data_IF_175534002042
#
_entry.id   IF_175534002042
#
_cell.length_a   1.000
_cell.length_b   1.000
_cell.length_c   1.000
_cell.angle_alpha   90.00
_cell.angle_beta   90.00
_cell.angle_gamma   90.00
#
_symmetry.space_group_name_H-M   'P 1'
#
loop_
_entity.id
_entity.type
_entity.pdbx_description
1 polymer ?
#
# COMPACT_ATOMS: atom_id res chain seq x y z
N UNK A 1 6.21 -12.91 5.46
CA UNK A 1 5.62 -12.00 6.71
C UNK A 1 4.08 -12.24 6.59
N UNK A 2 3.38 -11.32 6.86
CA UNK A 2 1.87 -11.19 6.74
C UNK A 2 1.24 -9.85 6.92
N UNK A 3 0.99 -9.42 5.34
CA UNK A 3 0.70 -8.11 4.90
C UNK A 3 -1.36 -8.54 5.12
N UNK A 4 -1.63 -7.32 5.56
CA UNK A 4 -2.90 -7.00 5.19
C UNK A 4 -3.95 -6.19 4.41
N UNK A 5 -5.04 -6.45 3.56
CA UNK A 5 -5.23 -5.01 3.21
C UNK A 5 -7.07 -5.43 3.65
N UNK A 6 -7.56 -3.94 4.24
CA UNK A 6 -8.89 -3.90 4.73
C UNK A 6 -9.02 -5.15 5.79
N UNK A 7 -7.67 -5.00 6.20
CA UNK A 7 -7.87 -6.33 7.78
C UNK A 7 -7.65 -7.62 7.52
N UNK A 8 -8.19 -8.42 5.79
CA UNK A 8 -7.56 -9.44 5.91
C UNK A 8 -6.34 -10.01 5.38
N UNK A 9 -5.65 -11.03 5.66
CA UNK A 9 -4.08 -11.30 5.48
C UNK A 9 -3.86 -12.20 4.74
N UNK A 10 -2.64 -11.78 4.40
CA UNK A 10 -2.11 -12.38 2.89
C UNK A 10 -0.82 -12.55 3.16
N UNK A 11 -0.42 -14.04 2.60
CA UNK A 11 1.49 -14.20 2.83
C UNK A 11 1.88 -13.22 1.75
N UNK A 12 2.91 -12.74 2.38
CA UNK A 12 4.61 -12.16 1.75
C UNK A 12 5.70 -13.02 1.75
N UNK A 13 6.10 -13.48 0.37
CA UNK A 13 7.48 -13.78 0.73
C UNK A 13 7.97 -12.41 0.49
N UNK A 14 8.51 -12.27 1.87
CA UNK A 14 9.66 -10.94 1.96
C UNK A 14 10.94 -11.27 0.81
N UNK A 15 11.09 -10.19 0.21
CA UNK A 15 12.65 -10.00 0.06
C UNK A 15 13.61 -8.98 0.35
N UNK A 16 13.16 -7.57 0.74
CA UNK A 16 13.54 -6.87 1.97
C UNK A 16 12.61 -5.89 2.22
N UNK A 17 13.23 -5.53 3.05
CA UNK A 17 12.60 -4.33 4.19
C UNK A 17 13.77 -3.90 5.04
N UNK A 18 12.79 -2.45 4.96
CA UNK A 18 13.78 -1.25 5.41
C UNK A 18 12.86 -0.49 6.18
N UNK A 19 13.83 0.96 6.72
CA UNK A 19 12.34 1.55 7.66
C UNK A 19 11.75 2.55 5.95
N UNK A 20 12.30 2.46 4.98
CA UNK A 20 11.69 3.18 3.87
C UNK A 20 10.88 2.48 3.12
N UNK A 21 10.57 0.95 3.33
CA UNK A 21 9.85 0.65 2.30
C UNK A 21 10.29 -1.47 2.48
N UNK A 22 8.97 -1.93 1.78
CA UNK A 22 8.90 -3.33 1.66
C UNK A 22 8.61 -3.96 0.22
N UNK A 23 9.28 -5.40 -0.40
CA UNK A 23 9.48 -5.14 -1.29
C UNK A 23 9.49 -7.11 -0.98
N UNK A 24 8.44 -7.43 -2.06
CA UNK A 24 8.11 -9.18 -1.61
C UNK A 24 7.20 -9.72 -3.09
N UNK A 25 6.94 -10.81 -2.86
CA UNK A 25 6.08 -11.40 -3.46
C UNK A 25 4.79 -11.92 -2.87
N UNK A 26 4.17 -11.12 -3.53
CA UNK A 26 2.45 -11.95 -2.41
C UNK A 26 1.88 -13.30 -3.38
N UNK A 27 1.98 -14.04 -1.97
CA UNK A 27 1.33 -15.21 -2.07
C UNK A 27 -0.12 -15.87 -2.27
N UNK A 28 -0.33 -15.61 -3.31
CA UNK A 28 -2.26 -16.14 -3.80
C UNK A 28 -2.28 -17.27 -4.09
N UNK A 29 -3.14 -17.67 -3.44
CA UNK A 29 -3.94 -18.75 -3.93
C UNK A 29 -4.86 -18.56 -4.88
N UNK A 30 -5.34 -19.41 -6.20
CA UNK A 30 -6.46 -19.39 -7.19
C UNK A 30 -7.76 -18.60 -6.38
N UNK A 31 -8.13 -18.71 -5.28
CA UNK A 31 -9.55 -17.95 -5.24
C UNK A 31 -8.90 -16.52 -4.30
N UNK A 32 -7.10 -16.35 -3.68
CA UNK A 32 -7.08 -14.84 -3.55
C UNK A 32 -6.73 -14.14 -4.92
N UNK A 33 -6.20 -15.20 -6.20
CA UNK A 33 -6.26 -13.92 -7.04
C UNK A 33 -7.43 -13.57 -7.37
N UNK A 34 -8.26 -14.46 -7.97
CA UNK A 34 -9.62 -13.80 -8.41
C UNK A 34 -9.87 -12.80 -7.63
N UNK A 35 -10.01 -12.72 -6.26
CA UNK A 35 -10.39 -11.95 -5.15
C UNK A 35 -9.54 -10.86 -5.15
N UNK A 36 -8.51 -10.61 -5.43
CA UNK A 36 -7.64 -9.69 -5.61
C UNK A 36 -7.37 -8.97 -7.02
N UNK A 37 -8.06 -9.45 -7.95
CA UNK A 37 -8.18 -9.20 -9.12
C UNK A 37 -9.78 -8.15 -9.01
N UNK A 38 -10.39 -8.86 -7.82
CA UNK A 38 -11.87 -7.48 -7.99
C UNK A 38 -11.79 -7.10 -6.48
N UNK A 39 -10.26 -6.62 -6.43
CA UNK A 39 -10.03 -5.53 -5.08
C UNK A 39 -9.51 -4.66 -5.75
N UNK A 40 -8.57 -4.73 -6.45
CA UNK A 40 -8.18 -3.60 -7.61
C UNK A 40 -9.60 -2.64 -8.13
N UNK A 41 -10.02 -3.43 -8.59
CA UNK A 41 -11.60 -2.48 -8.83
C UNK A 41 -12.35 -1.54 -7.53
N UNK A 42 -11.57 -1.89 -6.34
CA UNK A 42 -11.89 -0.96 -4.86
C UNK A 42 -11.05 -0.12 -4.95
N UNK A 43 -9.27 -0.40 -5.02
CA UNK A 43 -8.59 0.98 -4.62
C UNK A 43 -9.32 2.07 -5.60
N UNK A 44 -10.26 2.01 -6.27
CA UNK A 44 -10.82 3.23 -7.29
C UNK A 44 -12.06 3.24 -5.87
N UNK A 45 -11.99 3.45 -4.91
CA UNK A 45 -12.88 4.19 -3.68
C UNK A 45 -12.62 5.34 -3.22
N UNK A 46 -11.62 6.07 -3.97
CA UNK A 46 -10.51 7.57 -3.75
C UNK A 46 -10.58 7.47 -2.32
N UNK A 47 -9.94 6.60 -1.67
CA UNK A 47 -9.72 6.78 0.03
C UNK A 47 -8.36 7.52 -0.12
N UNK A 48 -7.90 7.74 -1.15
CA UNK A 48 -6.65 8.82 -1.38
C UNK A 48 -6.71 10.53 -1.49
N UNK A 49 -8.06 10.63 -2.09
CA UNK A 49 -8.85 11.78 -1.39
C UNK A 49 -9.46 12.89 -0.34
N UNK A 50 -9.04 13.83 -0.15
CA UNK A 50 -10.23 14.90 0.62
C UNK A 50 -11.37 14.83 -0.37
N UNK A 51 -12.35 15.60 0.30
CA UNK A 51 -13.77 15.93 0.60
C UNK A 51 -13.73 16.81 -0.50
N UNK A 52 -12.85 17.58 -1.87
CA UNK A 52 -12.55 18.72 -2.41
C UNK A 52 -12.24 17.49 -3.67
N UNK A 53 -11.77 16.49 -3.43
CA UNK A 53 -11.16 15.50 -4.88
C UNK A 53 -9.80 15.81 -4.45
N UNK A 54 -9.08 16.57 -3.65
CA UNK A 54 -7.59 16.32 -3.79
C UNK A 54 -6.67 15.60 -3.10
N UNK A 55 -5.18 14.87 -3.41
CA UNK A 55 -4.66 13.94 -2.58
C UNK A 55 -4.64 14.24 -0.76
N UNK A 56 -5.02 13.07 -0.36
CA UNK A 56 -4.90 13.53 0.95
C UNK A 56 -3.06 13.77 1.63
N UNK A 57 -2.41 14.38 2.37
CA UNK A 57 -1.30 14.95 2.65
C UNK A 57 -0.67 13.44 3.68
N UNK A 58 0.64 13.59 3.71
CA UNK A 58 1.50 12.37 3.70
C UNK A 58 0.75 11.89 4.83
N UNK A 59 0.05 12.17 6.13
CA UNK A 59 -0.38 11.24 7.28
C UNK A 59 -1.82 10.79 7.06
N UNK A 60 -2.52 11.44 6.59
CA UNK A 60 -3.82 10.98 6.31
C UNK A 60 -4.08 10.43 5.35
N UNK A 61 -3.54 10.23 4.35
CA UNK A 61 -2.87 9.12 3.25
C UNK A 61 -2.47 7.64 3.51
N UNK A 62 -1.50 7.80 4.63
CA UNK A 62 -1.27 6.26 5.45
C UNK A 62 -2.13 6.05 6.81
N UNK A 63 -2.91 6.67 6.95
CA UNK A 63 -3.88 6.27 8.18
C UNK A 63 -5.23 6.14 7.07
N UNK A 64 -5.12 6.47 5.98
CA UNK A 64 -6.18 5.78 4.74
C UNK A 64 -5.87 4.81 3.99
N UNK A 65 -5.11 4.19 4.08
CA UNK A 65 -4.37 3.59 3.16
C UNK A 65 -5.06 1.88 3.52
N UNK A 66 -5.11 1.27 3.00
CA UNK A 66 -5.85 -0.30 2.88
C UNK A 66 -4.84 -1.11 3.26
N UNK A 67 -3.59 -1.23 3.50
CA UNK A 67 -2.24 -2.05 3.21
C UNK A 67 -1.81 -1.47 4.64
N UNK A 68 -1.68 -2.80 5.42
CA UNK A 68 -0.75 -2.63 6.75
C UNK A 68 0.17 -3.99 6.80
N UNK A 69 0.86 -3.64 7.80
CA UNK A 69 1.69 -5.26 8.80
C UNK A 69 1.56 -5.03 10.07
N UNK A 70 1.64 -5.84 10.82
CA UNK A 70 1.46 -6.52 12.10
C UNK A 70 3.14 -6.07 12.50
N UNK A 71 3.63 -5.26 13.46
CA UNK A 71 5.06 -5.43 14.16
C UNK A 71 4.85 -5.30 15.75
N UNK A 72 5.89 -6.32 15.99
CA UNK A 72 5.81 -5.86 17.86
C UNK A 72 5.32 -4.62 18.62
N UNK A 73 5.51 -3.42 17.83
CA UNK A 73 5.20 -2.12 18.12
C UNK A 73 3.78 -1.90 17.93
N UNK A 74 3.11 -2.82 16.69
CA UNK A 74 1.75 -2.20 16.51
C UNK A 74 1.59 -2.40 14.93
N UNK A 75 0.52 -2.02 14.48
CA UNK A 75 0.00 -1.93 12.83
C UNK A 75 1.14 -1.18 12.53
N UNK A 76 1.49 -1.01 11.26
CA UNK A 76 2.17 -0.12 9.94
C UNK A 76 1.43 0.08 9.15
N UNK A 77 1.14 1.57 8.71
CA UNK A 77 0.33 1.23 7.67
C UNK A 77 1.49 1.50 6.02
N UNK A 78 1.05 1.16 5.17
CA UNK A 78 1.39 1.19 4.17
C UNK A 78 1.16 1.44 2.79
N UNK A 79 2.21 1.93 1.87
CA UNK A 79 1.00 2.52 0.59
C UNK A 79 1.98 1.74 -0.61
N UNK A 80 0.69 0.93 -0.67
CA UNK A 80 1.09 0.71 -2.35
C UNK A 80 1.91 1.49 -3.57
N UNK A 81 3.09 0.93 -3.60
CA UNK A 81 3.80 1.65 -4.78
C UNK A 81 3.33 0.82 -6.34
N UNK A 82 4.04 -0.60 -6.42
CA UNK A 82 3.93 -1.55 -7.67
C UNK A 82 3.18 -2.46 -6.82
N UNK A 83 2.42 -2.84 -7.65
CA UNK A 83 1.90 -4.33 -7.71
C UNK A 83 1.94 -5.17 -9.36
N UNK A 84 2.64 -6.17 -9.39
CA UNK A 84 2.40 -6.84 -10.56
C UNK A 84 1.92 -8.34 -10.40
N UNK A 85 0.58 -8.02 -10.80
CA UNK A 85 -0.36 -9.26 -10.85
C UNK A 85 -0.24 -10.85 -11.24
N UNK A 86 0.64 -10.56 -12.65
CA UNK A 86 1.03 -11.61 -13.28
C UNK A 86 2.39 -12.74 -12.65
N UNK A 87 2.88 -11.67 -11.54
CA UNK A 87 4.11 -12.46 -11.05
C UNK A 87 4.23 -12.27 -9.54
N UNK A 88 3.15 -11.77 -8.57
CA UNK A 88 2.73 -11.50 -7.60
C UNK A 88 3.80 -10.36 -7.18
N UNK A 89 4.56 -9.74 -7.64
CA UNK A 89 5.54 -8.67 -7.37
C UNK A 89 5.06 -7.81 -6.43
N UNK A 90 5.45 -7.34 -5.88
CA UNK A 90 4.90 -6.11 -4.36
C UNK A 90 5.81 -5.38 -3.95
N UNK A 91 5.70 -3.63 -3.83
CA UNK A 91 6.42 -3.09 -3.41
C UNK A 91 5.45 -2.11 -2.62
N UNK A 92 5.80 -1.64 -1.17
CA UNK A 92 5.16 -0.94 -0.38
C UNK A 92 6.22 0.48 -0.30
N UNK A 93 6.23 1.52 0.36
CA UNK A 93 6.42 2.30 1.02
C UNK A 93 5.75 2.92 2.18
N UNK A 94 6.92 2.78 3.58
CA UNK A 94 6.49 3.06 4.73
C UNK A 94 6.74 4.90 4.79
N UNK A 95 5.76 5.32 5.68
CA UNK A 95 5.67 6.92 5.40
C UNK A 95 7.40 7.40 6.08
N UNK A 96 8.45 7.11 6.45
CA UNK A 96 9.83 7.76 6.01
C UNK A 96 9.76 7.73 4.51
N UNK A 97 9.84 6.56 4.17
CA UNK A 97 10.09 6.08 2.84
C UNK A 97 9.49 7.20 1.62
N UNK A 98 7.91 7.84 2.53
CA UNK A 98 7.08 8.37 0.89
C UNK A 98 7.47 10.32 0.71
N UNK A 99 8.23 10.15 -0.14
CA UNK A 99 8.47 11.40 -0.52
C UNK A 99 7.25 12.19 -1.86
N UNK A 100 6.18 11.79 -1.67
CA UNK A 100 5.15 12.40 -2.92
C UNK A 100 4.80 14.03 -2.10
N UNK A 101 4.84 14.45 -1.39
CA UNK A 101 4.66 15.98 -0.69
C UNK A 101 6.11 16.69 -2.04
N UNK A 102 7.12 15.84 -1.80
CA UNK A 102 7.92 17.03 -2.83
C UNK A 102 7.64 17.52 -3.92
N UNK A 103 6.26 17.25 -4.40
CA UNK A 103 6.10 17.26 -6.07
C UNK A 103 5.12 18.63 -5.64
N UNK A 104 4.80 18.96 -4.67
CA UNK A 104 3.67 20.44 -4.67
C UNK A 104 4.49 21.16 -4.64
N UNK A 105 5.39 21.30 -5.22
CA UNK A 105 6.09 22.85 -5.52
C UNK A 105 5.82 22.96 -7.25
N UNK A 106 6.39 21.57 -8.03
CA UNK A 106 5.58 21.93 -9.36
C UNK A 106 4.37 22.37 -9.61
N UNK A 107 3.24 22.49 -9.01
CA UNK A 107 2.24 22.47 -9.45
C UNK A 107 1.85 24.13 -8.79
N UNK A 108 2.42 24.48 -8.13
CA UNK A 108 2.72 26.00 -7.66
C UNK A 108 3.33 26.73 -8.98
N UNK A 109 3.78 26.68 -10.21
CA UNK A 109 4.07 27.46 -10.69
C UNK A 109 3.20 27.85 -12.12
#
# INVERSE_FOLDING_TARGET
MIIKYHGKAFKLRLLEATDLGIKGFLQLDEQQAEKMDSLADLEDEFWYLDEHGERLDADALFAASPWSIDTPNGEVKLLLRFHNMETGEIRFNTQDGYGGELFKWIRSQ
#
